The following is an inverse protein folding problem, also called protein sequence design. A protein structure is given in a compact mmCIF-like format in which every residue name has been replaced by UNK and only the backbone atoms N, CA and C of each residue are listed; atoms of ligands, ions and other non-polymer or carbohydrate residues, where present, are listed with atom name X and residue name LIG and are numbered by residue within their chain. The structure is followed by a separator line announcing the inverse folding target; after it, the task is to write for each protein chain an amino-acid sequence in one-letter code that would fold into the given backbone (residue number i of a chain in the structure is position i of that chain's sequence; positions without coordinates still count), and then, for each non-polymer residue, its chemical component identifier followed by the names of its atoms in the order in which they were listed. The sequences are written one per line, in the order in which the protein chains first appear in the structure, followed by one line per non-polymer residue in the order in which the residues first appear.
data_IF_809212729070
#
_entry.id   IF_809212729070
#
_cell.length_a   1.000
_cell.length_b   1.000
_cell.length_c   1.000
_cell.angle_alpha   90.00
_cell.angle_beta   90.00
_cell.angle_gamma   90.00
#
_symmetry.space_group_name_H-M   'P 1'
#
loop_
_entity.id
_entity.type
_entity.pdbx_description
1 polymer ?
#
# COMPACT_ATOMS: atom_id res chain seq x y z
N UNK A 1 -10.05 0.02 -13.39
CA UNK A 1 -9.33 1.18 -13.95
C UNK A 1 -7.97 1.34 -13.08
N UNK A 2 -6.99 1.64 -14.06
CA UNK A 2 -5.35 2.30 -13.28
C UNK A 2 -6.05 3.52 -12.48
N UNK A 3 -5.85 4.30 -11.17
CA UNK A 3 -5.90 5.03 -10.96
C UNK A 3 -4.17 6.34 -10.75
N UNK A 4 -3.69 5.64 -10.48
CA UNK A 4 -2.52 6.22 -10.32
C UNK A 4 -1.07 4.91 -10.00
N UNK A 5 0.33 5.31 -10.14
CA UNK A 5 1.29 4.42 -9.91
C UNK A 5 2.32 5.23 -9.21
N UNK A 6 2.87 4.46 -8.30
CA UNK A 6 4.14 5.26 -7.36
C UNK A 6 5.20 4.15 -7.43
N UNK A 7 6.38 4.46 -7.80
CA UNK A 7 7.69 3.47 -7.18
C UNK A 7 8.23 4.16 -6.33
N UNK A 8 9.03 3.46 -5.61
CA UNK A 8 10.13 3.90 -4.88
C UNK A 8 11.45 3.12 -4.72
N UNK A 9 12.49 3.69 -4.74
CA UNK A 9 14.14 3.27 -4.64
C UNK A 9 14.72 3.65 -2.92
N UNK A 10 14.99 2.90 -2.12
CA UNK A 10 16.03 3.27 -1.09
C UNK A 10 17.20 2.70 -1.09
N UNK A 11 18.18 3.26 -0.93
CA UNK A 11 19.66 3.15 -0.59
C UNK A 11 19.39 2.35 1.15
N UNK A 12 19.40 1.09 1.26
CA UNK A 12 19.60 0.77 2.11
C UNK A 12 20.39 0.91 3.81
N UNK A 13 21.66 1.66 2.98
CA UNK A 13 23.13 1.84 4.12
C UNK A 13 22.43 3.42 4.32
N UNK A 14 22.06 4.25 3.51
CA UNK A 14 21.74 5.55 3.73
C UNK A 14 20.44 6.19 5.02
N UNK A 15 19.40 5.15 4.32
CA UNK A 15 18.23 4.46 5.31
C UNK A 15 18.69 3.83 7.13
N UNK A 16 19.77 3.52 6.81
CA UNK A 16 20.34 2.65 8.35
C UNK A 16 20.56 4.06 8.89
N UNK A 17 21.34 4.67 8.28
CA UNK A 17 21.97 5.74 8.71
C UNK A 17 20.85 6.86 9.43
N UNK A 18 19.89 7.18 8.66
CA UNK A 18 18.91 7.98 9.00
C UNK A 18 17.96 7.78 10.29
N UNK A 19 17.66 6.16 10.19
CA UNK A 19 17.40 5.52 11.37
C UNK A 19 17.94 5.76 12.73
N UNK A 20 19.19 5.77 12.67
CA UNK A 20 20.15 5.55 14.04
C UNK A 20 20.05 6.79 14.23
N UNK A 21 20.01 7.96 13.58
CA UNK A 21 19.96 9.37 14.05
C UNK A 21 19.43 9.78 15.05
N UNK A 22 19.28 10.62 16.16
CA UNK A 22 18.77 10.55 17.85
C UNK A 22 17.60 11.65 17.04
N UNK A 23 16.36 12.19 16.85
CA UNK A 23 15.54 13.02 16.87
C UNK A 23 14.45 12.54 15.95
N UNK A 24 15.06 11.55 14.78
CA UNK A 24 14.19 11.70 13.35
C UNK A 24 12.91 11.21 14.04
N UNK A 25 12.23 11.68 12.32
CA UNK A 25 10.82 11.39 12.28
C UNK A 25 10.87 9.79 11.57
N UNK A 26 11.85 9.06 11.25
CA UNK A 26 11.40 7.81 11.01
C UNK A 26 11.54 6.30 12.03
N UNK A 27 11.72 6.82 13.55
CA UNK A 27 11.11 6.49 14.61
C UNK A 27 9.87 6.11 15.10
N UNK A 28 8.83 7.39 14.17
CA UNK A 28 7.12 7.26 14.18
C UNK A 28 6.82 6.96 13.29
N UNK A 29 7.68 6.41 11.92
CA UNK A 29 6.93 6.39 10.64
C UNK A 29 6.92 4.72 10.71
N UNK A 30 7.07 3.91 11.62
CA UNK A 30 6.69 2.40 11.85
C UNK A 30 5.59 2.14 12.85
N UNK A 31 4.21 1.30 12.59
CA UNK A 31 3.92 0.60 13.65
C UNK A 31 4.62 0.11 14.64
N UNK A 32 4.14 -0.70 15.72
CA UNK A 32 4.68 -1.32 16.66
C UNK A 32 4.12 -2.88 15.90
N UNK A 33 3.56 -2.98 15.22
CA UNK A 33 3.73 -4.15 14.37
C UNK A 33 4.51 -4.20 13.12
N UNK A 34 5.04 -3.19 12.34
CA UNK A 34 6.27 -3.25 11.55
C UNK A 34 7.11 -3.75 11.99
N UNK A 35 7.79 -2.74 13.28
CA UNK A 35 8.82 -3.15 14.00
C UNK A 35 9.17 -4.65 14.24
N UNK A 36 7.92 -5.25 14.86
CA UNK A 36 7.96 -6.63 15.24
C UNK A 36 8.28 -7.46 14.31
N UNK A 37 7.58 -7.32 13.34
CA UNK A 37 7.85 -8.25 11.99
C UNK A 37 8.89 -7.75 10.97
N UNK A 38 9.75 -6.88 11.33
CA UNK A 38 10.96 -6.40 11.01
C UNK A 38 12.50 -7.07 11.87
N UNK A 39 11.86 -7.04 13.01
CA UNK A 39 12.63 -7.80 14.27
C UNK A 39 13.90 -9.04 13.47
N UNK A 40 14.53 -8.80 14.09
CA UNK A 40 15.71 -10.11 13.63
C UNK A 40 16.82 -9.74 12.92
N UNK A 41 17.23 -10.43 11.89
CA UNK A 41 18.20 -10.24 10.77
C UNK A 41 17.85 -9.13 9.47
N UNK A 42 18.77 -7.92 9.52
CA UNK A 42 18.66 -7.32 8.09
C UNK A 42 17.10 -6.27 8.66
N UNK A 43 17.05 -5.65 9.52
CA UNK A 43 16.19 -5.19 10.37
C UNK A 43 16.07 -3.66 9.57
N UNK A 44 17.43 -3.10 9.00
CA UNK A 44 17.65 -1.98 8.24
C UNK A 44 16.81 -2.14 6.66
N UNK A 45 17.12 -3.15 6.47
CA UNK A 45 16.78 -3.85 5.05
C UNK A 45 14.95 -3.92 4.81
N UNK A 46 14.68 -4.54 6.04
CA UNK A 46 12.97 -4.61 5.95
C UNK A 46 11.91 -3.50 6.00
N UNK A 47 13.11 -2.82 7.55
CA UNK A 47 12.38 -0.97 7.15
C UNK A 47 12.58 -0.36 6.24
N UNK A 48 13.59 -0.37 5.31
CA UNK A 48 13.91 0.28 4.27
C UNK A 48 12.63 -0.01 3.17
N UNK A 49 12.34 -1.04 2.87
CA UNK A 49 11.75 -1.72 1.97
C UNK A 49 10.25 -1.25 2.60
N UNK A 50 9.62 -1.37 3.87
CA UNK A 50 7.89 -1.04 4.38
C UNK A 50 8.53 0.34 4.16
N UNK A 51 9.49 1.40 4.13
CA UNK A 51 9.32 2.79 4.16
C UNK A 51 9.44 3.23 2.43
N UNK A 52 9.88 2.65 1.96
CA UNK A 52 9.57 2.67 0.23
C UNK A 52 8.22 2.17 -0.04
N UNK A 53 7.38 1.88 0.24
CA UNK A 53 6.21 1.15 0.46
C UNK A 53 5.36 2.15 0.84
N UNK A 54 5.70 3.23 1.50
CA UNK A 54 4.78 4.02 2.25
C UNK A 54 5.24 5.49 1.30
N UNK A 55 6.12 5.48 1.09
CA UNK A 55 6.38 6.51 -0.29
C UNK A 55 5.97 5.96 -1.58
N UNK A 56 5.98 4.58 -2.09
CA UNK A 56 5.40 4.63 -3.34
C UNK A 56 3.61 4.87 -3.10
N UNK A 57 2.93 4.47 -2.28
CA UNK A 57 1.72 4.73 -2.13
C UNK A 57 1.81 6.54 -2.02
N UNK A 58 2.18 7.26 -1.46
CA UNK A 58 2.03 8.51 -1.77
C UNK A 58 2.33 9.01 -3.09
N UNK A 59 3.37 8.63 -3.78
CA UNK A 59 3.23 8.59 -5.44
C UNK A 59 2.14 8.18 -6.32
N UNK A 60 1.57 7.52 -5.80
CA UNK A 60 0.48 6.45 -6.43
C UNK A 60 -0.70 7.24 -6.45
N UNK A 61 -0.77 8.07 -5.18
CA UNK A 61 -2.12 8.62 -4.83
C UNK A 61 -2.03 10.05 -5.21
N UNK A 62 -0.90 10.97 -5.08
CA UNK A 62 -0.76 12.04 -5.73
C UNK A 62 -0.50 11.74 -7.56
N UNK A 63 -0.37 10.71 -8.03
CA UNK A 63 -0.48 10.81 -9.56
C UNK A 63 -2.17 10.31 -9.70
N UNK A 64 -2.86 9.96 -8.81
CA UNK A 64 -4.57 9.55 -8.92
C UNK A 64 -5.04 11.29 -8.66
N UNK A 65 -4.53 12.18 -7.79
CA UNK A 65 -4.56 13.20 -8.40
C UNK A 65 -4.10 14.46 -8.79
N UNK A 66 -3.74 13.80 -10.17
CA UNK A 66 -3.11 14.92 -11.17
C UNK A 66 -4.03 15.73 -11.50
N UNK A 67 -3.91 17.23 -11.21
CA UNK A 67 -4.12 18.36 -11.64
C UNK A 67 -5.20 18.77 -10.40
N UNK A 68 -5.24 18.13 -9.52
CA UNK A 68 -5.74 18.82 -7.80
C UNK A 68 -5.24 18.68 -6.81
N UNK A 69 -4.85 20.10 -6.32
CA UNK A 69 -3.94 19.92 -5.05
C UNK A 69 -3.51 19.17 -3.77
N UNK A 70 -2.60 18.34 -3.38
CA UNK A 70 -2.52 17.80 -2.38
C UNK A 70 -3.83 17.72 -1.04
N UNK A 71 -4.40 16.64 -0.40
CA UNK A 71 -5.11 16.28 0.17
C UNK A 71 -4.45 16.75 1.57
N UNK A 72 -3.41 16.38 1.87
CA UNK A 72 -2.86 15.95 3.18
C UNK A 72 -1.55 17.25 3.29
N UNK A 73 -1.79 17.97 4.36
CA UNK A 73 -0.95 19.15 4.50
C UNK A 73 0.54 18.37 4.92
N UNK A 74 0.74 17.37 5.68
CA UNK A 74 1.65 16.37 6.43
C UNK A 74 0.94 15.18 6.40
N UNK A 75 1.88 14.07 6.29
CA UNK A 75 1.35 12.68 5.81
C UNK A 75 2.61 12.14 7.32
N UNK A 76 1.09 11.43 8.05
CA UNK A 76 1.04 10.98 9.35
C UNK A 76 1.80 9.21 8.93
N UNK A 77 2.86 9.34 8.84
CA UNK A 77 3.80 8.03 7.95
C UNK A 77 3.29 6.32 8.39
N UNK A 78 2.73 6.44 9.87
CA UNK A 78 2.68 5.11 10.70
C UNK A 78 1.47 4.92 10.60
N UNK A 79 0.54 5.51 9.94
CA UNK A 79 -0.73 5.21 9.21
C UNK A 79 -1.00 4.73 7.97
N UNK A 80 -0.11 5.23 7.34
CA UNK A 80 0.38 3.42 5.94
C UNK A 80 1.19 2.45 6.55
N UNK A 81 0.22 1.65 6.94
CA UNK A 81 0.64 0.55 7.62
C UNK A 81 0.83 -1.00 6.52
N UNK A 82 2.13 -1.18 6.34
CA UNK A 82 2.77 -2.63 5.23
C UNK A 82 2.30 -3.81 6.22
N UNK A 83 1.29 -4.06 5.75
CA UNK A 83 0.37 -5.58 5.94
C UNK A 83 1.20 -6.89 6.06
N UNK A 84 1.25 -8.26 6.45
CA UNK A 84 1.60 -9.28 5.71
C UNK A 84 0.23 -10.60 6.28
N UNK A 85 0.25 -11.21 5.11
CA UNK A 85 -0.45 -12.43 5.55
C UNK A 85 0.49 -13.78 5.67
N UNK A 86 -0.66 -14.18 5.75
CA UNK A 86 0.46 -16.04 6.55
C UNK A 86 1.17 -16.41 5.91
N UNK A 87 1.33 -15.73 4.36
CA UNK A 87 2.29 -16.41 3.46
C UNK A 87 3.62 -15.39 3.04
N UNK A 88 3.52 -14.31 4.00
CA UNK A 88 4.38 -13.16 3.77
C UNK A 88 4.38 -12.09 2.88
N UNK A 89 3.15 -12.03 1.80
CA UNK A 89 2.57 -11.04 0.87
C UNK A 89 2.13 -10.04 1.30
N UNK A 90 2.40 -8.67 1.07
CA UNK A 90 2.37 -7.39 1.42
C UNK A 90 1.39 -6.90 1.06
N UNK A 91 0.76 -6.28 1.80
CA UNK A 91 -0.71 -5.04 1.96
C UNK A 91 -0.43 -3.91 2.24
N UNK A 92 -1.09 -3.29 1.91
CA UNK A 92 -0.54 -1.87 2.46
C UNK A 92 -2.79 -1.52 3.47
N UNK A 93 -2.58 -1.07 4.86
CA UNK A 93 -3.84 -0.46 5.81
C UNK A 93 -3.68 0.76 5.78
N UNK A 94 -4.48 1.77 5.62
CA UNK A 94 -4.59 2.76 5.24
C UNK A 94 -5.43 3.09 7.22
N UNK A 95 -5.01 3.81 7.60
CA UNK A 95 -5.78 4.18 9.25
C UNK A 95 -6.09 5.77 9.09
N UNK A 96 -7.18 5.77 10.51
CA UNK A 96 -7.40 7.41 10.65
C UNK A 96 -7.48 8.41 9.54
N UNK A 97 -7.03 9.35 9.97
CA UNK A 97 -6.84 10.93 9.12
C UNK A 97 -5.90 9.97 7.11
N UNK A 98 -5.43 9.59 7.42
CA UNK A 98 -5.08 8.93 5.98
C UNK A 98 -5.47 8.10 5.29
N UNK A 99 -6.60 7.55 5.72
CA UNK A 99 -7.91 6.34 5.31
C UNK A 99 -8.80 7.23 4.85
N UNK A 100 -9.23 8.22 5.86
CA UNK A 100 -10.31 8.74 5.32
C UNK A 100 -9.75 10.19 4.21
N UNK A 101 -8.88 11.02 3.97
CA UNK A 101 -8.15 11.57 3.34
C UNK A 101 -8.48 10.54 1.99
N UNK A 102 -7.84 9.62 1.86
CA UNK A 102 -7.43 9.23 1.03
C UNK A 102 -9.23 8.18 0.50
N UNK A 103 -9.93 7.66 0.98
CA UNK A 103 -11.59 7.29 0.74
C UNK A 103 -12.01 8.32 0.07
N UNK A 104 -11.80 9.74 0.98
CA UNK A 104 -13.04 11.18 0.45
C UNK A 104 -12.18 11.62 -1.26
N UNK A 105 -10.74 11.77 -1.69
CA UNK A 105 -10.28 12.52 -2.70
C UNK A 105 -9.85 11.10 -3.70
N UNK A 106 -9.96 9.77 -3.69
CA UNK A 106 -9.96 8.78 -4.76
C UNK A 106 -11.18 7.64 -4.40
N UNK A 107 -11.92 8.15 -3.37
CA UNK A 107 -13.39 6.60 -3.46
C UNK A 107 -12.43 5.42 -2.92
N UNK A 108 -13.45 4.10 -3.49
CA UNK A 108 -13.22 2.90 -3.40
C UNK A 108 -12.00 2.50 -4.51
N UNK A 109 -10.76 2.13 -3.92
CA UNK A 109 -9.95 1.45 -4.84
C UNK A 109 -9.39 0.71 -3.88
N UNK A 110 -8.85 -0.20 -5.11
CA UNK A 110 -7.46 -1.41 -4.46
C UNK A 110 -6.55 -1.21 -4.84
N UNK A 111 -5.53 -1.38 -3.66
CA UNK A 111 -4.23 -1.23 -3.52
C UNK A 111 -3.22 -2.19 -3.74
N UNK A 112 -2.94 -2.21 -4.94
CA UNK A 112 -1.76 -3.77 -4.83
C UNK A 112 0.15 -2.89 -4.53
N UNK A 113 0.56 -3.80 -3.95
CA UNK A 113 1.73 -3.21 -3.75
C UNK A 113 2.63 -4.96 -3.79
N UNK A 114 4.16 -4.50 -4.25
CA UNK A 114 4.93 -4.88 -3.98
C UNK A 114 6.03 -4.67 -4.20
N UNK A 115 7.13 -5.49 -3.36
CA UNK A 115 8.23 -5.20 -2.54
C UNK A 115 9.22 -6.24 -2.89
N UNK A 116 10.42 -5.15 -2.98
CA UNK A 116 11.96 -6.16 -3.96
C UNK A 116 13.26 -5.55 -2.82
N UNK A 117 14.03 -6.49 -2.85
CA UNK A 117 15.64 -5.90 -2.69
C UNK A 117 16.76 -6.58 -3.00
N UNK A 118 17.72 -5.86 -3.65
CA UNK A 118 18.71 -6.49 -4.15
C UNK A 118 19.60 -5.72 -3.81
N UNK A 119 20.89 -6.62 -3.04
CA UNK A 119 22.31 -5.68 -2.65
C UNK A 119 22.07 -4.71 -1.96
N UNK A 120 22.10 -2.99 -2.43
CA UNK A 120 21.94 -2.17 -1.10
C UNK A 120 20.89 -1.61 -1.54
N UNK A 121 19.83 -1.87 -2.18
CA UNK A 121 18.71 -1.09 -2.49
C UNK A 121 17.41 -1.88 -1.90
N UNK A 122 16.15 -1.22 -1.68
CA UNK A 122 15.20 -1.62 -1.48
C UNK A 122 14.31 -0.87 -2.65
N UNK A 123 13.06 -1.88 -2.87
CA UNK A 123 12.01 -1.00 -3.78
C UNK A 123 11.05 -1.52 -3.45
N UNK A 124 9.71 -0.73 -3.90
CA UNK A 124 8.51 -0.67 -3.63
C UNK A 124 7.77 -0.48 -4.84
N UNK A 125 6.95 -1.29 -5.62
CA UNK A 125 6.03 -0.84 -6.46
C UNK A 125 4.35 -0.53 -5.98
N UNK A 126 3.46 0.64 -5.88
CA UNK A 126 2.05 0.85 -5.74
C UNK A 126 1.53 0.67 -6.96
N UNK A 127 0.00 0.08 -7.00
CA UNK A 127 -0.56 0.73 -8.28
C UNK A 127 -2.23 0.98 -7.45
N UNK A 128 -2.82 2.17 -7.67
CA UNK A 128 -4.11 1.88 -7.26
C UNK A 128 -4.84 1.75 -8.61
N UNK A 129 -5.82 0.69 -8.02
CA UNK A 129 -6.98 0.71 -9.22
C UNK A 129 -8.62 0.77 -8.58
N UNK A 130 -9.25 1.49 -9.62
CA UNK A 130 -10.76 1.58 -8.82
C UNK A 130 -11.33 0.22 -8.86
N UNK A 131 -11.88 -0.14 -7.52
CA UNK A 131 -13.43 -0.78 -7.96
C UNK A 131 -14.06 -0.72 -8.52
N UNK A 132 -14.27 -1.42 -9.70
CA UNK A 132 -15.73 -1.21 -10.21
C UNK A 132 -16.77 -1.11 -9.44
N UNK A 133 -17.47 -0.90 -9.19
CA UNK A 133 -19.25 -0.87 -9.49
C UNK A 133 -19.42 -2.01 -9.88
N UNK A 134 -19.78 -3.06 -8.94
CA UNK A 134 -20.12 -4.17 -8.82
C UNK A 134 -21.79 -4.31 -9.55
N UNK A 135 -22.04 -3.57 -10.80
CA UNK A 135 -23.50 -4.28 -11.77
C UNK A 135 -24.21 -5.16 -11.29
N UNK A 136 -24.65 -5.28 -10.28
CA UNK A 136 -25.51 -6.61 -9.62
C UNK A 136 -26.37 -6.69 -11.06
N UNK A 137 -25.81 -7.76 -12.27
CA UNK A 137 -26.34 -8.37 -13.35
C UNK A 137 -26.51 -10.09 -12.54
N UNK A 138 -27.47 -10.17 -11.85
CA UNK A 138 -28.35 -11.04 -11.01
C UNK A 138 -28.88 -11.71 -12.19
N UNK A 139 -27.87 -12.46 -13.09
CA UNK A 139 -28.32 -12.98 -14.63
C UNK A 139 -29.09 -14.07 -13.90
N UNK A 140 -30.52 -14.46 -13.56
CA UNK A 140 -32.07 -15.32 -13.36
C UNK A 140 -31.77 -16.34 -15.02
N UNK A 141 -30.67 -17.53 -14.64
CA UNK A 141 -30.92 -18.54 -15.39
C UNK A 141 -31.94 -18.98 -15.90
N UNK A 142 -32.43 -19.03 -17.12
CA UNK A 142 -33.85 -19.53 -17.63
C UNK A 142 -34.07 -20.99 -16.92
N UNK A 143 -34.69 -21.62 -16.82
CA UNK A 143 -35.31 -22.54 -16.40
C UNK A 143 -35.03 -23.69 -17.75
N UNK A 144 -34.39 -24.43 -17.40
CA UNK A 144 -34.13 -25.57 -18.24
C UNK A 144 -34.90 -26.69 -18.09
N UNK A 145 -36.29 -26.43 -18.34
CA UNK A 145 -37.06 -27.82 -18.16
C UNK A 145 -36.78 -29.28 -18.96
N UNK A 146 -35.77 -30.46 -17.74
CA UNK A 146 -35.63 -31.38 -18.52
C UNK A 146 -36.92 -32.21 -18.39
N UNK A 147 -37.65 -32.60 -20.39
CA UNK A 147 -38.47 -33.17 -20.15
C UNK A 147 -38.13 -34.05 -20.32
N UNK A 148 -38.32 -35.41 -19.59
CA UNK A 148 -38.68 -36.66 -19.57
C UNK A 148 -40.05 -37.87 -20.91
N UNK A 149 -38.98 -38.56 -21.37
CA UNK A 149 -40.29 -39.15 -22.18
C UNK A 149 -40.26 -40.69 -21.25
N UNK A 150 -41.27 -41.68 -21.58
CA UNK A 150 -41.86 -42.69 -21.13
C UNK A 150 -41.25 -43.82 -22.21
#
# INVERSE_FOLDING_TARGET
MILGVGLDVVDVAAFREQLELPGTAFGRAFTARERREAAGVNVAERLAARWGAKEAFIKAWSAALKGRPPVLGEVAWHEIEVVTDAWHRPGLALHADVAEAFANSVGQARIHVSLSHDGPVAQAIVVLESEAATDGAAGACPGMKRTIPD
#
